data_IF_021043943760
#
_entry.id   IF_021043943760
#
_cell.length_a   1.000
_cell.length_b   1.000
_cell.length_c   1.000
_cell.angle_alpha   90.00
_cell.angle_beta   90.00
_cell.angle_gamma   90.00
#
_symmetry.space_group_name_H-M   'P 1'
#
loop_
_entity.id
_entity.type
_entity.pdbx_description
1 polymer ?
#
# COMPACT_ATOMS: atom_id res chain seq x y z
N UNK A 1 -42.37 -7.61 -45.45
CA UNK A 1 -41.84 -8.70 -44.03
C UNK A 1 -41.18 -7.99 -43.26
N UNK A 2 -41.11 -7.47 -41.90
CA UNK A 2 -40.80 -6.98 -41.01
C UNK A 2 -39.98 -7.89 -40.18
N UNK A 3 -38.62 -8.08 -39.83
CA UNK A 3 -38.32 -8.89 -38.74
C UNK A 3 -37.97 -7.85 -38.05
N UNK A 4 -38.13 -8.44 -36.62
CA UNK A 4 -38.20 -7.80 -35.12
C UNK A 4 -37.32 -8.85 -34.70
N UNK A 5 -35.90 -7.83 -34.61
CA UNK A 5 -34.68 -8.35 -33.12
C UNK A 5 -35.38 -8.34 -31.92
N UNK A 6 -34.88 -9.29 -31.21
CA UNK A 6 -35.23 -9.56 -29.57
C UNK A 6 -34.12 -8.78 -29.17
N UNK A 7 -34.34 -7.42 -28.30
CA UNK A 7 -33.24 -6.53 -27.39
C UNK A 7 -32.95 -7.44 -26.00
N UNK A 8 -32.06 -8.13 -26.23
CA UNK A 8 -31.86 -9.07 -24.73
C UNK A 8 -31.67 -7.85 -23.98
N UNK A 9 -32.40 -8.20 -23.17
CA UNK A 9 -31.63 -6.92 -21.60
C UNK A 9 -31.12 -8.08 -20.58
N UNK A 10 -29.59 -7.35 -20.69
CA UNK A 10 -28.60 -8.05 -19.99
C UNK A 10 -29.52 -7.30 -18.82
N UNK A 11 -30.03 -7.77 -17.26
CA UNK A 11 -29.77 -7.91 -16.52
C UNK A 11 -28.50 -7.44 -15.61
N UNK A 12 -28.30 -6.06 -15.40
CA UNK A 12 -26.85 -6.64 -14.48
C UNK A 12 -27.18 -6.69 -13.01
N UNK A 13 -26.65 -7.74 -12.57
CA UNK A 13 -27.01 -8.11 -11.24
C UNK A 13 -26.55 -7.08 -10.12
N UNK A 14 -26.74 -6.40 -9.38
CA UNK A 14 -26.44 -5.33 -8.49
C UNK A 14 -25.00 -6.06 -7.70
N UNK A 15 -24.11 -5.25 -8.00
CA UNK A 15 -22.73 -5.95 -7.22
C UNK A 15 -23.37 -5.70 -5.35
N UNK A 16 -23.05 -6.81 -5.30
CA UNK A 16 -23.15 -5.81 -3.84
C UNK A 16 -22.00 -5.68 -3.04
N UNK A 17 -22.17 -3.99 -2.97
CA UNK A 17 -21.53 -2.95 -2.11
C UNK A 17 -21.76 -3.17 -0.72
N UNK A 18 -20.39 -3.82 0.11
CA UNK A 18 -20.39 -4.31 1.62
C UNK A 18 -20.88 -2.92 2.33
N UNK A 19 -21.65 -2.78 2.65
CA UNK A 19 -21.92 -1.88 3.51
C UNK A 19 -20.98 -1.31 4.19
N UNK A 20 -20.42 -0.41 4.39
CA UNK A 20 -19.39 0.49 5.40
C UNK A 20 -19.48 -0.15 7.07
N UNK A 21 -18.80 -0.52 7.45
CA UNK A 21 -18.74 -1.30 8.95
C UNK A 21 -18.73 0.13 9.89
N UNK A 22 -20.14 0.50 10.25
CA UNK A 22 -20.63 1.69 10.62
C UNK A 22 -20.23 0.99 12.08
N UNK A 23 -19.17 0.64 12.65
CA UNK A 23 -19.03 0.45 14.14
C UNK A 23 -18.60 1.48 15.11
N UNK A 24 -19.00 1.81 16.26
CA UNK A 24 -19.04 2.63 17.40
C UNK A 24 -17.66 2.08 17.48
N UNK A 25 -17.00 1.63 17.53
CA UNK A 25 -15.88 1.52 18.02
C UNK A 25 -14.60 2.05 17.11
N UNK A 26 -15.17 2.84 15.70
CA UNK A 26 -14.54 3.71 14.66
C UNK A 26 -14.17 4.83 14.66
N UNK A 27 -15.20 5.40 15.25
CA UNK A 27 -15.44 6.76 15.52
C UNK A 27 -14.24 7.81 16.05
N UNK A 28 -12.78 7.13 16.46
CA UNK A 28 -11.84 7.40 17.08
C UNK A 28 -10.83 7.45 15.51
N UNK A 29 -11.16 7.10 14.50
CA UNK A 29 -10.44 7.46 13.68
C UNK A 29 -10.77 8.46 12.68
N UNK A 30 -10.42 9.09 11.57
CA UNK A 30 -10.73 10.45 10.94
C UNK A 30 -11.99 9.56 9.97
N UNK A 31 -12.61 11.20 9.51
CA UNK A 31 -14.06 10.34 8.57
C UNK A 31 -13.07 9.93 7.31
N UNK A 32 -13.92 9.34 6.92
CA UNK A 32 -13.39 8.24 5.71
C UNK A 32 -13.47 9.16 4.46
N UNK A 33 -14.54 10.09 4.20
CA UNK A 33 -14.24 10.85 3.03
C UNK A 33 -13.42 11.86 3.03
N UNK A 34 -12.33 12.51 4.41
CA UNK A 34 -11.21 13.08 4.46
C UNK A 34 -10.73 11.79 4.04
N UNK A 35 -10.48 10.81 4.38
CA UNK A 35 -9.17 9.46 4.03
C UNK A 35 -9.04 9.36 2.72
N UNK A 36 -9.97 9.17 1.96
CA UNK A 36 -10.61 9.25 0.65
C UNK A 36 -9.10 9.96 -0.06
N UNK A 37 -9.77 11.65 0.05
CA UNK A 37 -9.03 12.19 -0.51
C UNK A 37 -7.54 12.67 -0.12
N UNK A 38 -7.36 12.42 1.01
CA UNK A 38 -5.48 11.97 1.41
C UNK A 38 -4.77 10.78 1.28
N UNK A 39 -5.37 9.77 0.67
CA UNK A 39 -4.69 8.94 -0.11
C UNK A 39 -4.81 9.19 -1.33
N UNK A 40 -5.61 10.15 -2.38
CA UNK A 40 -5.33 10.20 -3.47
C UNK A 40 -4.45 10.98 -3.59
N UNK A 41 -4.04 12.08 -2.62
CA UNK A 41 -2.97 13.08 -2.66
C UNK A 41 -0.93 12.09 -2.93
N UNK A 42 -1.31 11.18 -1.39
CA UNK A 42 -0.39 10.67 -1.70
C UNK A 42 0.56 9.99 -2.57
N UNK A 43 1.91 10.48 -2.22
CA UNK A 43 2.88 10.21 -3.13
C UNK A 43 3.05 8.89 -3.95
N UNK A 44 2.70 8.12 -3.03
CA UNK A 44 3.03 6.43 -3.51
C UNK A 44 1.78 6.10 -4.71
N UNK A 45 0.80 6.71 -3.99
CA UNK A 45 -0.36 6.76 -5.07
C UNK A 45 -0.50 7.77 -6.47
N UNK A 46 -0.07 8.17 -6.28
CA UNK A 46 0.03 9.72 -7.65
C UNK A 46 1.14 8.93 -8.62
N UNK A 47 2.34 8.37 -8.07
CA UNK A 47 2.82 7.87 -8.89
C UNK A 47 2.70 6.62 -9.15
N UNK A 48 1.98 5.50 -8.78
CA UNK A 48 1.15 4.46 -9.06
C UNK A 48 0.09 4.28 -10.36
N UNK A 49 -0.69 5.76 -10.17
CA UNK A 49 -1.42 6.52 -10.96
C UNK A 49 -1.24 6.98 -12.45
N UNK A 50 0.27 7.21 -12.13
CA UNK A 50 1.41 7.68 -13.38
C UNK A 50 2.20 6.54 -13.90
N UNK A 51 1.81 5.70 -13.12
CA UNK A 51 2.45 4.24 -14.16
C UNK A 51 1.52 3.29 -14.69
N UNK A 52 0.08 3.80 -14.55
CA UNK A 52 -0.91 3.15 -15.30
C UNK A 52 -0.93 3.82 -16.49
N UNK A 53 -1.23 5.15 -16.53
CA UNK A 53 -1.02 5.97 -17.38
C UNK A 53 0.10 5.38 -18.48
N UNK A 54 1.01 5.34 -17.85
CA UNK A 54 2.30 5.30 -19.00
C UNK A 54 1.76 3.84 -19.50
N UNK A 55 1.34 2.44 -18.67
CA UNK A 55 1.15 1.37 -19.14
C UNK A 55 -0.26 1.38 -20.21
N UNK A 56 -1.04 2.25 -19.82
CA UNK A 56 -2.34 2.22 -21.36
C UNK A 56 -1.79 3.23 -22.28
N UNK A 57 -0.49 3.92 -22.37
CA UNK A 57 0.03 4.59 -23.49
C UNK A 57 0.70 3.19 -24.52
N UNK A 58 1.69 2.57 -23.38
CA UNK A 58 2.21 1.39 -23.52
C UNK A 58 1.29 0.43 -24.43
N UNK A 59 0.72 -0.37 -23.66
CA UNK A 59 -0.73 -0.73 -24.76
C UNK A 59 -1.15 -0.21 -25.92
N UNK A 60 -1.50 1.03 -25.82
CA UNK A 60 -2.00 1.29 -26.89
C UNK A 60 -0.73 1.65 -28.55
N UNK A 61 0.83 1.63 -28.03
CA UNK A 61 2.10 1.40 -28.71
C UNK A 61 1.76 0.02 -29.24
N UNK A 62 1.43 -0.88 -28.29
CA UNK A 62 1.22 -2.18 -28.97
C UNK A 62 0.52 -2.60 -30.17
N UNK A 63 -0.64 -2.15 -29.80
CA UNK A 63 -1.82 -2.32 -30.75
C UNK A 63 -1.41 -1.84 -31.67
N UNK A 64 -1.19 -0.84 -32.23
CA UNK A 64 -0.08 -0.17 -33.42
C UNK A 64 0.75 -0.72 -34.09
N UNK A 65 1.49 -0.83 -33.36
CA UNK A 65 2.57 -1.99 -33.32
C UNK A 65 3.84 -1.27 -33.90
N UNK A 66 4.84 -2.25 -34.21
CA UNK A 66 6.57 -1.26 -34.12
C UNK A 66 6.74 -0.85 -35.73
N UNK A 67 5.85 -1.38 -36.60
CA UNK A 67 6.31 -1.01 -38.07
C UNK A 67 5.85 0.08 -38.41
N UNK A 68 7.03 1.16 -38.91
CA UNK A 68 6.15 2.87 -39.17
C UNK A 68 6.30 2.37 -40.81
N UNK A 69 5.81 3.80 -41.19
CA UNK A 69 6.47 4.06 -42.80
C UNK A 69 7.67 4.18 -42.90
N UNK A 70 8.78 4.04 -43.32
CA UNK A 70 10.12 4.61 -43.69
C UNK A 70 9.86 5.23 -45.30
N UNK A 71 10.09 6.70 -45.41
CA UNK A 71 10.88 6.82 -46.67
C UNK A 71 12.04 6.88 -46.66
N UNK A 72 12.68 6.72 -48.15
CA UNK A 72 13.70 6.27 -48.32
C UNK A 72 13.68 7.07 -50.07
N UNK A 73 15.57 7.61 -50.07
CA UNK A 73 15.84 8.23 -51.68
C UNK A 73 17.28 7.92 -51.46
N UNK A 74 17.72 7.85 -52.47
CA UNK A 74 18.52 7.90 -53.38
C UNK A 74 19.47 8.57 -54.26
N UNK A 75 20.56 9.23 -54.33
CA UNK A 75 20.84 10.13 -56.00
C UNK A 75 22.04 9.35 -56.10
N UNK A 76 22.30 9.07 -56.59
CA UNK A 76 23.76 8.64 -57.15
C UNK A 76 24.24 9.29 -58.58
N UNK A 77 25.25 9.70 -58.66
CA UNK A 77 26.18 10.05 -59.82
C UNK A 77 26.78 8.99 -60.55
N UNK A 78 26.73 8.15 -60.98
CA UNK A 78 27.65 7.37 -61.82
C UNK A 78 28.40 7.28 -63.45
N UNK A 79 29.63 7.29 -63.59
CA UNK A 79 31.13 7.55 -64.58
C UNK A 79 30.93 6.14 -65.64
N UNK A 80 30.47 5.99 -66.89
CA UNK A 80 30.72 5.26 -67.72
C UNK A 80 31.66 5.91 -68.55
N UNK A 81 32.37 4.60 -69.19
CA UNK A 81 33.39 4.90 -70.42
C UNK A 81 32.50 5.23 -71.14
N UNK A 82 31.60 4.74 -71.58
CA UNK A 82 30.65 5.16 -72.67
C UNK A 82 29.75 6.22 -72.86
N UNK A 83 29.27 6.92 -71.55
CA UNK A 83 27.86 7.70 -71.63
C UNK A 83 28.63 8.85 -70.68
N UNK A 84 28.99 8.37 -70.47
CA UNK A 84 29.99 9.55 -69.44
C UNK A 84 29.72 9.45 -68.24
N UNK A 85 28.96 10.86 -67.65
CA UNK A 85 28.84 10.78 -65.98
C UNK A 85 27.26 11.35 -66.44
N UNK A 86 26.43 10.07 -65.42
CA UNK A 86 25.21 10.18 -65.71
C UNK A 86 24.73 10.06 -63.83
N UNK A 87 23.63 10.72 -64.29
CA UNK A 87 22.50 10.91 -62.79
C UNK A 87 21.31 10.41 -62.48
N UNK A 88 21.24 9.31 -61.35
CA UNK A 88 20.50 8.78 -61.19
C UNK A 88 19.88 9.01 -59.67
N UNK A 89 18.49 8.46 -59.47
CA UNK A 89 17.74 8.63 -58.33
C UNK A 89 16.66 7.47 -58.05
N UNK A 90 16.94 7.26 -57.25
CA UNK A 90 15.62 6.02 -56.57
C UNK A 90 14.91 6.63 -55.57
N UNK A 91 13.40 7.06 -55.12
CA UNK A 91 12.31 7.08 -54.29
C UNK A 91 11.52 5.84 -53.88
N UNK A 92 11.42 5.81 -52.90
CA UNK A 92 10.50 4.72 -51.82
C UNK A 92 10.22 5.02 -50.79
N UNK A 93 8.97 4.20 -50.68
CA UNK A 93 8.13 3.85 -49.54
C UNK A 93 8.35 2.08 -49.05
N UNK A 94 8.39 2.54 -47.63
CA UNK A 94 8.60 0.42 -47.51
C UNK A 94 8.00 0.62 -45.51
N UNK A 95 7.72 -0.48 -45.27
CA UNK A 95 6.83 -1.08 -44.01
C UNK A 95 7.01 -2.08 -44.37
N UNK A 96 7.08 -2.42 -42.57
CA UNK A 96 6.82 -4.07 -42.28
C UNK A 96 5.57 -4.16 -41.87
N UNK A 97 5.33 -5.86 -42.16
CA UNK A 97 3.78 -6.02 -42.12
C UNK A 97 3.60 -7.14 -40.74
N UNK A 98 2.85 -7.14 -39.53
CA UNK A 98 3.19 -8.53 -38.56
C UNK A 98 2.14 -9.61 -38.89
N UNK A 99 3.23 -10.45 -38.68
CA UNK A 99 2.53 -12.09 -38.84
C UNK A 99 1.26 -12.10 -38.35
N UNK A 100 0.92 -13.25 -38.98
CA UNK A 100 -0.77 -13.25 -38.15
C UNK A 100 -0.31 -13.87 -36.73
N UNK A 101 -1.35 -13.29 -35.85
CA UNK A 101 -1.16 -13.70 -34.40
C UNK A 101 0.16 -12.56 -33.53
N UNK A 102 0.65 -12.28 -34.08
CA UNK A 102 1.75 -11.25 -33.47
C UNK A 102 0.88 -9.97 -32.86
N UNK A 103 -0.52 -9.89 -33.59
CA UNK A 103 -1.27 -8.53 -33.39
C UNK A 103 -1.68 -8.62 -31.85
N UNK A 104 -2.35 -9.80 -32.21
CA UNK A 104 -2.99 -10.70 -31.07
C UNK A 104 -2.17 -10.42 -29.42
N UNK A 105 -0.73 -11.30 -29.71
CA UNK A 105 0.09 -11.21 -28.57
C UNK A 105 0.35 -9.87 -27.84
N UNK A 106 0.16 -9.33 -29.28
CA UNK A 106 1.13 -7.76 -28.55
C UNK A 106 -0.76 -7.11 -27.69
N UNK A 107 -1.65 -7.17 -28.15
CA UNK A 107 -2.71 -6.82 -27.40
C UNK A 107 -2.78 -7.25 -25.94
N UNK A 108 -2.73 -8.78 -25.80
CA UNK A 108 -2.30 -9.25 -24.72
C UNK A 108 -1.22 -8.75 -23.62
N UNK A 109 -0.21 -8.44 -24.37
CA UNK A 109 0.89 -7.61 -23.52
C UNK A 109 0.08 -6.72 -23.12
N UNK A 110 -0.23 -5.71 -23.87
CA UNK A 110 -0.50 -4.29 -23.20
C UNK A 110 -1.70 -4.73 -22.43
N UNK A 111 -2.70 -5.27 -22.61
CA UNK A 111 -3.96 -5.10 -21.81
C UNK A 111 -3.26 -6.24 -20.27
N UNK A 112 -2.36 -7.56 -20.20
CA UNK A 112 -2.25 -7.75 -19.14
C UNK A 112 -0.98 -6.88 -18.17
N UNK A 113 -0.32 -5.91 -19.32
CA UNK A 113 0.53 -4.71 -18.12
C UNK A 113 -0.55 -3.67 -18.08
N UNK A 114 -1.42 -2.95 -18.32
CA UNK A 114 -2.56 -2.62 -17.83
C UNK A 114 -2.79 -3.33 -16.46
N UNK A 115 -3.44 -4.47 -16.50
CA UNK A 115 -3.58 -5.41 -15.01
C UNK A 115 -2.92 -4.85 -14.39
N UNK A 116 -1.31 -5.26 -14.41
CA UNK A 116 -0.37 -4.95 -12.91
C UNK A 116 -0.39 -3.35 -12.76
N UNK A 117 -0.62 -2.55 -13.69
CA UNK A 117 -0.75 -1.57 -13.49
C UNK A 117 -2.00 -0.89 -12.47
N UNK A 118 -3.08 -1.35 -12.76
CA UNK A 118 -4.47 -1.37 -12.29
C UNK A 118 -4.36 -1.88 -10.89
N UNK A 119 -4.13 -2.90 -10.62
CA UNK A 119 -3.58 -3.81 -8.90
C UNK A 119 -2.45 -2.74 -8.23
N UNK A 120 -1.65 -2.21 -9.01
CA UNK A 120 -0.40 -2.01 -8.16
C UNK A 120 -0.86 -0.59 -8.03
N UNK A 121 -2.10 0.47 -8.29
CA UNK A 121 -2.39 1.59 -7.99
C UNK A 121 -3.43 1.04 -6.96
N UNK A 122 -4.33 0.28 -6.81
CA UNK A 122 -5.03 -0.67 -5.76
C UNK A 122 -3.76 -0.88 -4.60
N UNK A 123 -2.92 -1.22 -4.34
CA UNK A 123 -1.92 -2.13 -3.90
C UNK A 123 -1.61 -0.42 -3.27
N UNK A 124 -0.71 0.52 -3.93
CA UNK A 124 -0.24 1.78 -3.30
C UNK A 124 -1.58 2.50 -2.51
N UNK A 125 -2.59 2.66 -2.87
CA UNK A 125 -3.48 2.83 -2.07
C UNK A 125 -3.99 2.06 -0.43
N UNK A 126 -3.75 0.79 -0.55
CA UNK A 126 -3.93 0.00 0.37
C UNK A 126 -2.29 0.20 1.22
N UNK A 127 -1.79 0.39 0.34
CA UNK A 127 -0.19 0.44 1.40
C UNK A 127 -0.25 2.40 2.07
N UNK A 128 -0.87 3.21 1.59
CA UNK A 128 -1.06 4.25 2.20
C UNK A 128 -2.39 4.31 3.31
N UNK A 129 -3.09 3.68 2.99
CA UNK A 129 -4.07 4.01 4.29
C UNK A 129 -3.36 2.76 5.00
N UNK A 130 -2.51 1.78 5.31
CA UNK A 130 -1.93 1.04 6.07
C UNK A 130 -1.01 1.93 7.26
N UNK A 131 -0.39 2.78 6.30
CA UNK A 131 0.79 4.13 6.99
C UNK A 131 0.07 4.93 7.68
N UNK A 132 -1.54 5.44 6.93
CA UNK A 132 -1.92 6.22 7.67
C UNK A 132 -2.62 5.62 9.27
N UNK A 133 -3.09 4.36 9.14
CA UNK A 133 -3.12 3.91 10.75
C UNK A 133 -2.22 3.76 11.04
N UNK A 134 -0.95 3.51 10.94
CA UNK A 134 -0.15 3.18 11.88
C UNK A 134 0.40 4.51 12.68
N UNK A 135 0.71 5.72 11.65
CA UNK A 135 0.82 7.16 11.81
C UNK A 135 -0.02 7.76 12.94
N UNK A 136 -1.71 7.92 12.90
CA UNK A 136 -2.46 7.80 13.53
C UNK A 136 -2.69 7.18 14.99
N UNK A 137 -2.32 5.76 15.02
CA UNK A 137 -2.28 5.06 15.96
C UNK A 137 -1.27 5.35 16.93
N UNK A 138 -0.27 5.70 16.61
CA UNK A 138 1.23 5.89 17.02
C UNK A 138 0.91 7.35 17.81
N UNK A 139 0.77 8.35 17.02
CA UNK A 139 -0.07 9.77 17.39
C UNK A 139 -0.79 9.64 18.79
N UNK A 140 -2.20 8.63 18.78
CA UNK A 140 -3.14 8.78 19.97
C UNK A 140 -2.25 7.77 20.79
N UNK A 141 -1.39 6.78 20.94
CA UNK A 141 -0.69 6.63 21.99
C UNK A 141 0.54 7.51 22.73
N UNK A 142 0.88 8.11 21.92
CA UNK A 142 1.71 9.16 22.60
C UNK A 142 1.46 10.12 23.24
N UNK A 143 -0.07 10.80 22.72
CA UNK A 143 -0.92 11.26 23.14
C UNK A 143 -1.47 11.39 24.42
N UNK A 144 -2.01 9.99 24.75
CA UNK A 144 -2.38 8.80 25.51
C UNK A 144 -1.51 8.94 26.85
N UNK A 145 -0.19 8.58 26.63
CA UNK A 145 1.39 8.64 27.79
C UNK A 145 1.20 10.28 28.15
N UNK A 146 1.53 10.82 26.99
CA UNK A 146 1.76 12.13 27.88
C UNK A 146 0.70 12.83 28.58
N UNK A 147 -0.68 12.81 28.26
CA UNK A 147 -1.81 12.64 29.45
C UNK A 147 -1.26 12.04 30.69
N UNK A 148 -1.28 10.96 30.93
CA UNK A 148 -1.19 9.86 31.64
C UNK A 148 0.28 10.26 32.93
N UNK A 149 1.41 10.88 31.93
CA UNK A 149 2.45 11.56 32.51
C UNK A 149 2.53 12.55 33.47
N UNK A 150 1.57 13.20 32.99
CA UNK A 150 1.26 14.83 33.44
C UNK A 150 0.13 14.69 34.67
N UNK A 151 -0.70 13.60 34.61
CA UNK A 151 -1.46 12.86 35.64
C UNK A 151 -0.75 12.52 36.86
N UNK A 152 0.34 11.80 36.30
CA UNK A 152 1.53 11.55 37.50
C UNK A 152 1.95 11.92 38.34
N UNK A 153 2.50 13.37 37.48
CA UNK A 153 3.39 14.10 37.72
C UNK A 153 2.32 15.10 38.86
N UNK A 154 1.29 15.80 38.51
CA UNK A 154 0.29 16.14 39.52
C UNK A 154 -0.14 15.51 41.24
N UNK A 155 0.15 14.11 40.74
CA UNK A 155 -0.31 12.99 41.62
C UNK A 155 1.31 13.31 42.81
N UNK A 156 2.13 13.11 42.40
CA UNK A 156 3.72 13.34 42.98
C UNK A 156 3.50 14.50 43.59
N UNK A 157 3.19 15.53 43.14
CA UNK A 157 3.64 17.08 43.77
C UNK A 157 2.37 17.14 44.86
N UNK A 158 1.03 16.83 44.70
CA UNK A 158 0.11 16.74 45.89
C UNK A 158 0.44 15.84 46.97
N UNK A 159 1.10 14.69 46.47
CA UNK A 159 1.79 13.93 47.63
C UNK A 159 3.11 14.29 48.52
N UNK A 160 4.14 15.31 47.49
CA UNK A 160 4.72 16.20 48.22
C UNK A 160 4.53 16.78 48.99
N UNK A 161 3.50 17.54 48.84
CA UNK A 161 2.82 19.01 49.52
C UNK A 161 2.30 18.40 50.58
N UNK A 162 1.53 17.35 50.78
CA UNK A 162 0.92 16.20 52.30
C UNK A 162 1.94 15.61 52.95
N UNK A 163 3.12 15.72 52.58
CA UNK A 163 4.28 14.36 52.81
C UNK A 163 5.39 15.89 53.94
N UNK A 164 5.61 17.01 53.24
CA UNK A 164 6.41 18.09 53.59
C UNK A 164 5.66 18.75 54.68
N UNK A 165 4.49 19.25 54.47
CA UNK A 165 3.46 19.37 55.86
C UNK A 165 3.59 18.45 56.81
N UNK A 166 3.45 17.34 56.92
CA UNK A 166 3.49 16.51 57.80
C UNK A 166 5.13 16.55 58.16
N UNK A 167 5.97 16.49 58.00
CA UNK A 167 7.36 16.77 58.27
C UNK A 167 7.28 17.99 59.17
N UNK A 168 6.95 19.11 58.95
CA UNK A 168 7.08 20.54 59.52
C UNK A 168 6.31 20.10 61.20
N UNK A 169 5.28 19.92 60.30
CA UNK A 169 4.41 19.32 61.62
C UNK A 169 5.14 17.78 62.45
N UNK A 170 5.95 17.27 62.60
CA UNK A 170 7.08 16.41 63.35
C UNK A 170 6.03 14.99 62.78
N UNK A 171 5.33 15.07 62.27
CA UNK A 171 4.82 13.28 62.27
C UNK A 171 5.36 12.97 60.85
N UNK A 172 6.31 13.35 59.97
CA UNK A 172 7.06 12.54 59.33
C UNK A 172 8.73 12.57 59.14
N UNK A 173 9.15 11.68 58.52
CA UNK A 173 10.61 11.69 58.70
C UNK A 173 11.46 12.59 57.43
N UNK A 174 12.55 13.08 57.36
CA UNK A 174 13.13 13.89 56.20
C UNK A 174 13.37 12.51 54.86
N UNK A 175 13.50 11.50 55.51
CA UNK A 175 13.86 10.70 54.29
C UNK A 175 12.55 10.44 53.60
N UNK A 176 11.25 10.75 54.20
CA UNK A 176 9.83 10.29 53.45
C UNK A 176 9.92 11.27 52.17
N UNK A 177 10.04 12.70 52.88
CA UNK A 177 9.91 13.89 52.01
C UNK A 177 10.95 13.75 50.69
N UNK A 178 12.09 13.21 50.83
CA UNK A 178 13.05 12.81 50.08
C UNK A 178 12.67 11.73 48.90
N UNK A 179 12.06 10.62 49.18
CA UNK A 179 11.73 9.91 48.80
C UNK A 179 10.36 9.85 47.71
N UNK A 180 9.61 11.19 47.75
CA UNK A 180 8.84 11.39 47.50
C UNK A 180 9.68 12.53 46.25
N UNK A 181 10.51 13.09 46.72
CA UNK A 181 10.96 14.47 46.05
C UNK A 181 11.74 13.66 44.67
N UNK A 182 12.57 12.47 44.95
CA UNK A 182 13.02 11.41 43.94
C UNK A 182 11.97 11.07 42.89
N UNK A 183 10.88 10.36 43.38
CA UNK A 183 9.71 9.84 42.57
C UNK A 183 9.27 10.73 41.06
N UNK A 184 8.75 11.83 42.22
CA UNK A 184 8.81 13.58 41.54
C UNK A 184 9.43 13.65 40.66
N UNK A 185 10.92 13.59 40.80
CA UNK A 185 11.98 13.82 39.81
C UNK A 185 12.06 12.86 38.55
N UNK A 186 11.83 11.73 38.86
CA UNK A 186 11.59 10.50 38.28
C UNK A 186 10.34 10.71 37.30
N UNK A 187 9.31 10.98 37.53
CA UNK A 187 7.89 11.00 36.93
C UNK A 187 8.49 12.45 36.06
N UNK A 188 9.10 12.76 36.28
CA UNK A 188 9.00 14.50 35.37
C UNK A 188 9.84 14.34 34.34
N UNK A 189 11.24 13.73 34.13
CA UNK A 189 12.04 12.71 33.43
C UNK A 189 11.14 12.18 32.53
N UNK A 190 10.37 11.38 32.69
CA UNK A 190 9.51 10.24 32.47
C UNK A 190 8.68 10.71 31.13
N UNK A 191 7.66 12.50 31.72
CA UNK A 191 6.99 13.08 30.68
C UNK A 191 7.59 14.07 29.91
N UNK A 192 9.07 14.30 30.54
CA UNK A 192 9.81 14.78 29.31
C UNK A 192 10.25 13.94 27.41
N UNK A 193 10.19 12.82 28.16
CA UNK A 193 10.08 11.76 27.20
C UNK A 193 9.23 11.40 26.60
N UNK A 194 7.97 11.37 27.29
CA UNK A 194 6.30 11.09 26.51
C UNK A 194 6.38 12.60 25.70
N UNK A 195 6.57 13.72 26.18
CA UNK A 195 6.25 14.96 25.33
C UNK A 195 7.74 15.15 24.25
N UNK A 196 8.26 14.64 24.30
CA UNK A 196 9.09 14.40 23.46
C UNK A 196 8.72 13.28 22.32
N UNK A 197 8.14 12.56 22.42
CA UNK A 197 7.45 11.26 21.63
C UNK A 197 5.93 11.77 21.38
N UNK A 198 5.65 12.38 21.76
CA UNK A 198 4.13 13.31 21.10
C UNK A 198 4.49 14.18 20.27
N UNK A 199 5.15 15.33 20.23
CA UNK A 199 5.99 15.84 19.20
C UNK A 199 6.19 15.35 18.18
N UNK A 200 6.95 14.30 18.19
CA UNK A 200 7.46 13.17 17.04
C UNK A 200 6.27 12.78 16.27
N UNK A 201 5.40 11.91 16.98
CA UNK A 201 4.47 11.16 16.44
C UNK A 201 3.32 12.31 15.80
N UNK A 202 3.08 13.50 16.32
CA UNK A 202 2.07 14.55 15.45
C UNK A 202 2.90 15.05 14.31
N UNK A 203 4.13 15.35 14.59
CA UNK A 203 5.24 15.75 12.97
C UNK A 203 4.96 14.82 12.37
N UNK A 204 5.88 13.54 12.34
CA UNK A 204 5.71 12.43 11.25
C UNK A 204 4.10 12.40 10.83
N UNK A 205 3.21 11.82 11.68
CA UNK A 205 1.82 12.05 11.04
C UNK A 205 1.46 13.31 10.26
N UNK A 206 1.69 14.42 10.36
CA UNK A 206 1.38 15.86 9.73
C UNK A 206 2.56 15.89 8.35
N UNK A 207 3.88 15.12 8.66
CA UNK A 207 4.41 15.01 7.52
C UNK A 207 4.31 13.95 6.23
N UNK A 208 3.28 13.20 6.90
CA UNK A 208 3.48 12.10 6.18
C UNK A 208 1.99 12.29 5.33
N UNK A 209 1.15 13.10 6.24
CA UNK A 209 -0.45 13.94 5.50
C UNK A 209 -0.34 14.84 5.83
N UNK A 210 0.04 16.09 5.04
CA UNK A 210 -0.37 17.24 5.63
C UNK A 210 -1.45 18.02 5.13
N UNK A 211 -2.80 17.35 4.47
CA UNK A 211 -3.84 17.37 4.48
C UNK A 211 -4.85 17.23 5.59
N UNK A 212 -4.15 16.51 6.44
CA UNK A 212 -5.12 15.69 7.60
C UNK A 212 -5.25 16.77 8.71
N UNK A 213 -6.37 17.13 8.75
CA UNK A 213 -6.80 18.28 9.86
C UNK A 213 -6.94 17.16 11.04
N UNK A 214 -5.68 17.55 12.24
CA UNK A 214 -5.39 17.03 13.15
C UNK A 214 -7.12 17.91 14.78
N UNK A 215 -7.26 16.90 15.56
CA UNK A 215 -8.29 17.40 16.11
C UNK A 215 -7.41 18.13 17.53
N UNK A 216 -7.95 19.48 18.02
CA UNK A 216 -7.69 20.00 18.77
C UNK A 216 -7.13 19.17 20.12
N UNK A 217 -8.68 18.46 20.30
CA UNK A 217 -8.38 17.00 21.30
C UNK A 217 -8.11 15.87 21.02
N UNK A 218 -7.71 15.02 21.33
CA UNK A 218 -7.25 13.54 20.68
C UNK A 218 -8.45 12.93 21.16
N UNK A 219 -8.75 12.25 20.06
CA UNK A 219 -10.25 11.32 20.80
C UNK A 219 -9.56 10.63 21.48
N UNK A 220 -10.48 9.72 22.52
CA UNK A 220 -10.21 8.61 23.05
C UNK A 220 -10.26 7.16 22.45
N UNK A 221 -9.49 6.08 22.50
CA UNK A 221 -10.02 5.21 21.79
C UNK A 221 -10.81 4.25 22.45
N UNK A 222 -12.27 3.90 21.95
CA UNK A 222 -12.64 2.86 22.86
C UNK A 222 -12.09 1.96 23.23
N UNK A 223 -13.41 1.10 23.88
CA UNK A 223 -12.66 -0.51 24.44
C UNK A 223 -13.29 -1.19 22.56
N UNK A 224 -12.24 -1.58 22.67
CA UNK A 224 -11.82 -2.69 21.28
C UNK A 224 -12.73 -3.83 20.98
N UNK A 225 -13.24 -4.15 20.24
CA UNK A 225 -14.71 -5.07 19.84
C UNK A 225 -13.99 -6.11 18.51
N UNK A 226 -14.67 -7.06 18.91
CA UNK A 226 -14.21 -7.89 17.73
C UNK A 226 -15.50 -7.53 16.18
N UNK A 227 -14.29 -7.61 15.11
CA UNK A 227 -15.77 -7.24 13.97
C UNK A 227 -16.75 -8.31 13.76
N UNK A 228 -18.06 -7.62 13.07
CA UNK A 228 -19.26 -8.39 12.67
C UNK A 228 -18.75 -9.67 12.39
N UNK A 229 -19.82 -11.24 11.93
CA UNK A 229 -18.95 -12.29 11.24
C UNK A 229 -18.26 -13.24 12.26
N UNK A 230 -17.59 -14.09 10.94
CA UNK A 230 -16.90 -15.17 11.64
C UNK A 230 -15.17 -14.49 11.10
N UNK A 231 -14.25 -15.19 11.92
CA UNK A 231 -12.70 -15.18 12.03
C UNK A 231 -12.70 -15.35 10.56
N UNK A 232 -13.11 -16.85 10.00
CA UNK A 232 -12.61 -17.31 8.73
C UNK A 232 -13.04 -16.94 7.65
N UNK A 233 -14.37 -15.87 7.98
CA UNK A 233 -15.04 -14.80 7.21
C UNK A 233 -14.50 -13.63 6.54
N UNK A 234 -13.34 -13.47 8.11
CA UNK A 234 -12.47 -12.46 7.81
C UNK A 234 -11.14 -12.61 6.72
N UNK A 235 -10.91 -14.01 7.06
CA UNK A 235 -8.97 -14.73 6.58
C UNK A 235 -9.83 -14.85 4.80
N UNK A 236 -10.88 -15.34 4.37
CA UNK A 236 -11.47 -15.18 3.01
C UNK A 236 -11.67 -13.83 2.81
N UNK A 237 -12.46 -12.89 3.42
CA UNK A 237 -12.51 -11.67 2.75
C UNK A 237 -11.08 -10.81 2.09
N UNK A 238 -9.80 -11.52 3.36
CA UNK A 238 -8.23 -10.45 2.63
C UNK A 238 -7.68 -11.50 1.46
N UNK A 239 -8.47 -12.37 1.21
CA UNK A 239 -7.58 -13.30 -0.16
C UNK A 239 -8.64 -13.24 -1.09
N UNK A 240 -10.33 -13.05 -0.66
CA UNK A 240 -10.82 -13.07 -2.37
C UNK A 240 -10.80 -11.78 -3.57
N UNK A 241 -10.13 -10.63 -2.54
CA UNK A 241 -9.95 -9.08 -3.44
C UNK A 241 -8.40 -8.38 -3.61
N UNK A 242 -7.43 -9.60 -3.18
CA UNK A 242 -6.27 -8.89 -3.01
C UNK A 242 -5.32 -8.40 -4.48
N UNK A 243 -4.34 -7.20 -3.90
CA UNK A 243 -4.12 -6.57 -5.22
C UNK A 243 -2.67 -7.40 -5.85
N UNK A 244 -2.64 -7.66 -4.72
CA UNK A 244 -0.91 -8.30 -4.65
C UNK A 244 -0.68 -9.75 -5.64
N UNK A 245 -2.33 -10.16 -5.08
CA UNK A 245 -2.28 -11.55 -5.96
C UNK A 245 -3.02 -11.32 -7.44
N UNK A 246 -3.76 -10.49 -7.40
CA UNK A 246 -3.97 -10.18 -8.94
C UNK A 246 -2.93 -9.32 -9.70
N UNK A 247 -2.23 -8.85 -9.03
CA UNK A 247 -1.12 -8.22 -9.52
C UNK A 247 -0.10 -8.90 -10.06
N UNK A 248 0.25 -9.92 -9.40
CA UNK A 248 1.35 -11.08 -9.78
C UNK A 248 0.70 -11.95 -10.54
N UNK A 249 -0.81 -12.15 -10.79
CA UNK A 249 -1.02 -13.31 -12.10
C UNK A 249 -1.10 -12.51 -13.11
N UNK A 250 -1.48 -10.81 -13.14
CA UNK A 250 -1.27 -9.89 -14.46
C UNK A 250 0.09 -10.29 -15.05
N UNK A 251 0.73 -10.54 -13.93
CA UNK A 251 2.94 -10.17 -14.50
C UNK A 251 2.88 -11.83 -14.67
N UNK A 252 2.66 -12.49 -14.39
CA UNK A 252 2.49 -13.91 -14.88
C UNK A 252 1.97 -14.20 -16.49
N UNK A 253 1.26 -13.79 -16.42
CA UNK A 253 0.22 -13.37 -17.82
C UNK A 253 0.97 -12.55 -19.14
N UNK A 254 1.66 -11.72 -18.45
CA UNK A 254 2.34 -11.09 -19.40
C UNK A 254 3.27 -11.38 -19.83
N UNK A 255 3.97 -12.23 -19.12
CA UNK A 255 5.32 -13.18 -19.46
C UNK A 255 4.62 -14.08 -19.70
N UNK A 256 3.93 -14.71 -20.06
CA UNK A 256 3.37 -15.82 -20.73
C UNK A 256 3.25 -15.03 -22.37
N UNK A 257 2.39 -13.96 -22.12
CA UNK A 257 2.18 -13.61 -23.72
C UNK A 257 3.60 -12.83 -24.89
N UNK A 258 4.51 -12.93 -23.40
CA UNK A 258 5.97 -12.08 -23.97
C UNK A 258 6.04 -13.57 -24.72
N UNK A 259 6.37 -14.34 -24.12
CA UNK A 259 6.91 -15.78 -24.66
C UNK A 259 6.15 -16.35 -25.78
N UNK A 260 5.54 -16.47 -25.73
CA UNK A 260 4.09 -16.64 -27.03
C UNK A 260 5.08 -15.68 -28.39
N UNK A 261 4.84 -14.39 -28.16
CA UNK A 261 5.45 -13.80 -28.88
C UNK A 261 6.78 -13.55 -29.52
N UNK A 262 7.47 -13.96 -28.09
CA UNK A 262 8.94 -14.30 -28.76
C UNK A 262 9.20 -15.56 -29.91
N UNK A 263 8.26 -16.53 -29.38
CA UNK A 263 8.66 -17.38 -30.25
C UNK A 263 7.59 -17.81 -31.30
N UNK A 264 6.83 -16.91 -31.99
CA UNK A 264 6.39 -16.06 -33.29
C UNK A 264 7.31 -15.10 -33.72
N UNK A 265 8.02 -14.64 -33.47
CA UNK A 265 9.56 -13.68 -33.53
C UNK A 265 10.85 -14.53 -34.11
N UNK A 266 10.69 -16.25 -33.99
CA UNK A 266 11.38 -16.77 -34.98
C UNK A 266 11.42 -16.81 -36.21
N UNK A 267 9.82 -16.23 -36.50
CA UNK A 267 9.78 -15.98 -37.73
C UNK A 267 9.49 -14.28 -38.51
N UNK A 268 10.33 -14.18 -39.18
CA UNK A 268 10.67 -12.52 -38.93
C UNK A 268 9.55 -11.76 -40.10
N UNK A 269 8.96 -10.68 -39.47
CA UNK A 269 8.20 -9.64 -39.50
C UNK A 269 8.99 -9.24 -41.60
N UNK A 270 8.06 -9.62 -42.88
CA UNK A 270 8.54 -9.15 -44.27
C UNK A 270 8.25 -7.56 -43.89
N UNK A 271 8.81 -7.17 -44.64
CA UNK A 271 8.90 -5.78 -45.02
C UNK A 271 8.44 -5.65 -46.71
N UNK A 272 7.60 -4.52 -46.86
CA UNK A 272 7.07 -4.52 -48.10
C UNK A 272 7.95 -3.29 -48.53
N UNK A 273 8.41 -2.91 -49.94
CA UNK A 273 8.76 -1.73 -50.56
C UNK A 273 8.29 -1.27 -51.70
N UNK A 274 7.61 -0.66 -52.52
CA UNK A 274 7.68 0.75 -53.11
C UNK A 274 8.28 1.54 -53.59
N UNK A 275 9.01 1.51 -54.59
CA UNK A 275 9.83 2.57 -55.53
C UNK A 275 9.88 2.69 -56.80
N UNK A 276 9.88 4.05 -56.88
CA UNK A 276 9.99 4.62 -58.14
C UNK A 276 11.37 5.17 -58.45
N UNK A 277 12.36 4.90 -59.47
CA UNK A 277 13.79 5.11 -60.27
C UNK A 277 13.56 5.66 -61.49
N UNK A 278 15.08 6.32 -61.45
CA UNK A 278 15.29 7.04 -62.93
C UNK A 278 16.75 6.77 -62.73
N UNK A 279 17.21 6.02 -64.05
CA UNK A 279 18.49 5.72 -64.37
C UNK A 279 18.91 6.27 -66.15
N UNK A 280 20.47 6.17 -66.48
CA UNK A 280 20.89 6.52 -67.39
C UNK A 280 20.55 8.11 -67.80
N UNK A 281 20.73 8.94 -66.16
CA UNK A 281 20.48 10.09 -66.75
C UNK A 281 19.15 10.76 -67.19
N UNK A 282 18.28 10.39 -67.01
CA UNK A 282 16.61 10.32 -67.27
C UNK A 282 16.21 9.50 -68.58
N UNK A 283 16.91 8.36 -69.28
CA UNK A 283 16.32 7.66 -70.45
C UNK A 283 15.91 6.64 -70.00
N UNK A 284 15.91 6.28 -68.83
CA UNK A 284 15.11 5.18 -67.73
C UNK A 284 14.61 5.48 -66.68
N UNK A 285 12.93 5.30 -66.70
CA UNK A 285 12.36 5.26 -65.46
C UNK A 285 11.67 4.22 -65.04
N UNK A 286 11.22 3.49 -63.99
CA UNK A 286 11.15 2.48 -63.57
C UNK A 286 10.12 2.30 -61.81
N UNK A 287 9.52 1.35 -61.84
CA UNK A 287 8.28 1.45 -60.59
C UNK A 287 9.07 -0.37 -60.23
N UNK A 288 9.33 -0.32 -58.86
CA UNK A 288 9.30 -1.34 -58.95
C UNK A 288 8.99 -1.81 -57.10
N UNK A 289 8.55 -2.86 -56.82
CA UNK A 289 7.86 -3.66 -55.52
C UNK A 289 9.14 -4.78 -55.51
N UNK A 290 9.32 -4.56 -53.81
CA UNK A 290 10.46 -5.11 -53.31
C UNK A 290 9.58 -5.91 -52.17
N UNK A 291 10.22 -6.57 -51.40
CA UNK A 291 10.49 -7.57 -50.27
C UNK A 291 11.31 -8.04 -49.78
N UNK A 292 11.89 -7.87 -48.37
CA UNK A 292 12.67 -8.31 -47.38
C UNK A 292 12.09 -9.25 -46.11
N UNK A 293 13.12 -10.53 -45.55
CA UNK A 293 12.58 -11.09 -44.85
C UNK A 293 13.75 -11.67 -44.17
N UNK A 294 14.21 -10.86 -42.42
CA UNK A 294 15.46 -11.33 -42.02
C UNK A 294 15.03 -13.09 -41.66
N UNK A 295 16.55 -13.63 -42.22
CA UNK A 295 16.44 -15.20 -41.83
C UNK A 295 16.15 -15.37 -40.60
N UNK A 296 15.23 -16.22 -39.94
CA UNK A 296 15.45 -16.61 -38.39
C UNK A 296 16.88 -16.94 -38.40
N UNK A 297 17.96 -17.00 -37.14
CA UNK A 297 18.65 -18.05 -36.55
C UNK A 297 18.48 -18.28 -34.89
N UNK A 298 20.23 -18.64 -34.28
CA UNK A 298 20.48 -19.34 -33.10
C UNK A 298 19.59 -17.53 -32.03
N UNK A 299 20.08 -16.83 -32.84
CA UNK A 299 19.99 -15.30 -31.53
C UNK A 299 18.43 -15.51 -31.13
N UNK A 300 17.58 -15.47 -32.29
CA UNK A 300 15.57 -15.41 -32.30
C UNK A 300 15.41 -16.69 -31.17
N UNK A 301 16.28 -17.81 -31.54
CA UNK A 301 15.47 -19.18 -30.46
C UNK A 301 16.24 -18.96 -29.41
N UNK A 302 17.51 -18.72 -29.10
CA UNK A 302 17.65 -18.04 -27.61
C UNK A 302 16.93 -17.11 -26.78
N UNK A 303 16.33 -15.87 -27.63
CA UNK A 303 15.55 -15.36 -27.08
C UNK A 303 14.39 -15.73 -26.44
N UNK A 304 13.71 -16.24 -27.75
CA UNK A 304 12.29 -17.46 -27.20
C UNK A 304 12.64 -18.22 -26.05
N UNK A 305 13.85 -18.85 -26.03
CA UNK A 305 14.02 -19.74 -24.43
C UNK A 305 14.15 -18.87 -23.54
N UNK A 306 14.78 -17.95 -23.25
CA UNK A 306 15.08 -16.61 -22.81
C UNK A 306 13.44 -16.36 -21.94
N UNK A 307 12.59 -15.91 -22.94
CA UNK A 307 11.50 -15.35 -22.43
C UNK A 307 10.82 -16.37 -21.96
N UNK A 308 10.58 -17.72 -22.25
CA UNK A 308 10.14 -19.26 -21.53
C UNK A 308 10.54 -19.33 -20.04
N UNK A 309 11.76 -19.35 -20.32
CA UNK A 309 12.37 -19.58 -18.95
C UNK A 309 11.41 -18.50 -18.01
N UNK A 310 11.54 -16.92 -18.61
CA UNK A 310 11.01 -15.79 -17.71
C UNK A 310 9.85 -15.74 -17.24
N UNK A 311 9.19 -16.64 -18.14
CA UNK A 311 7.24 -16.98 -18.20
C UNK A 311 7.35 -17.95 -16.77
N UNK A 312 8.08 -18.57 -17.03
CA UNK A 312 8.14 -19.78 -15.60
C UNK A 312 8.31 -19.56 -14.34
N UNK A 313 9.23 -18.65 -14.37
CA UNK A 313 10.02 -17.71 -13.37
C UNK A 313 8.71 -16.67 -12.51
N UNK A 314 7.87 -16.16 -13.64
CA UNK A 314 6.81 -15.72 -13.44
C UNK A 314 5.65 -16.38 -12.89
N UNK A 315 5.53 -16.99 -13.09
CA UNK A 315 4.16 -18.47 -12.68
C UNK A 315 5.33 -18.33 -10.93
N UNK A 316 5.60 -19.11 -11.00
CA UNK A 316 6.32 -19.51 -9.62
C UNK A 316 6.51 -18.50 -8.86
N UNK A 317 6.88 -16.84 -8.92
CA UNK A 317 6.85 -16.06 -8.43
C UNK A 317 5.08 -15.76 -8.05
N UNK A 318 4.16 -15.96 -8.71
CA UNK A 318 2.91 -15.43 -8.55
C UNK A 318 2.29 -16.54 -7.92
N UNK A 319 2.62 -17.74 -8.02
CA UNK A 319 2.55 -19.09 -6.59
C UNK A 319 3.15 -18.58 -4.99
N UNK A 320 4.18 -18.23 -5.31
CA UNK A 320 4.89 -17.65 -3.62
C UNK A 320 3.90 -16.15 -3.11
N UNK A 321 3.79 -15.85 -3.87
CA UNK A 321 2.65 -14.09 -3.84
C UNK A 321 1.99 -14.26 -3.23
N UNK A 322 0.92 -15.55 -3.66
CA UNK A 322 -0.25 -16.31 -2.98
C UNK A 322 -0.11 -16.71 -1.51
N UNK A 323 0.97 -17.55 -1.92
CA UNK A 323 1.07 -18.50 -0.18
C UNK A 323 1.50 -17.09 0.70
N UNK A 324 2.12 -16.01 0.12
CA UNK A 324 2.77 -14.92 1.33
C UNK A 324 1.27 -14.07 1.57
N UNK A 325 0.37 -13.85 0.99
CA UNK A 325 -0.75 -13.64 1.40
C UNK A 325 -1.72 -14.46 1.90
N UNK A 326 -1.85 -15.57 1.53
CA UNK A 326 -2.41 -16.36 2.77
C UNK A 326 -1.49 -16.47 4.09
N UNK A 327 -0.59 -16.63 4.06
CA UNK A 327 0.14 -16.58 5.61
C UNK A 327 -0.34 -15.02 6.54
N UNK A 328 -0.39 -13.92 5.66
CA UNK A 328 -1.08 -12.81 6.25
C UNK A 328 -2.07 -12.46 6.37
N UNK A 329 -3.19 -13.38 5.99
CA UNK A 329 -4.48 -13.40 6.10
C UNK A 329 -4.84 -14.08 7.57
N UNK A 330 -3.82 -15.33 8.05
CA UNK A 330 -4.00 -15.91 8.75
C UNK A 330 -3.30 -15.21 9.89
N UNK A 331 -2.09 -14.36 10.00
CA UNK A 331 -1.81 -13.73 10.62
C UNK A 331 -2.46 -12.23 11.20
N UNK A 332 -3.22 -12.34 10.00
CA UNK A 332 -3.67 -10.69 10.55
C UNK A 332 -5.34 -11.36 11.27
N UNK A 333 -5.56 -12.34 11.44
CA UNK A 333 -6.92 -12.71 12.09
C UNK A 333 -6.07 -13.17 13.42
N UNK A 334 -5.22 -14.17 13.97
CA UNK A 334 -4.88 -14.46 14.89
C UNK A 334 -3.99 -13.09 15.86
N UNK A 335 -3.29 -12.18 14.99
CA UNK A 335 -3.12 -10.69 15.80
C UNK A 335 -4.53 -10.10 16.03
N UNK A 336 -5.64 -9.96 15.54
CA UNK A 336 -6.36 -9.64 15.98
C UNK A 336 -7.06 -10.03 17.49
N UNK A 337 -7.37 -11.62 16.97
CA UNK A 337 -7.75 -12.23 18.25
C UNK A 337 -7.26 -11.92 19.65
N UNK A 338 -6.03 -12.34 19.68
CA UNK A 338 -4.93 -12.20 20.58
C UNK A 338 -4.68 -11.19 20.86
N UNK A 339 -4.69 -10.03 20.14
CA UNK A 339 -5.05 -8.70 20.54
C UNK A 339 -6.15 -8.01 21.64
N UNK A 340 -7.41 -8.41 21.10
CA UNK A 340 -8.39 -8.36 22.18
C UNK A 340 -8.14 -9.25 23.05
N UNK A 341 -8.03 -10.30 23.22
CA UNK A 341 -7.66 -11.03 24.27
C UNK A 341 -5.94 -10.54 25.52
N UNK A 342 -5.58 -10.36 25.07
CA UNK A 342 -4.28 -9.18 25.55
C UNK A 342 -4.61 -8.07 26.05
N UNK A 343 -5.45 -7.34 25.06
CA UNK A 343 -6.26 -6.18 25.95
C UNK A 343 -6.86 -6.39 27.41
N UNK A 344 -8.07 -7.53 27.00
CA UNK A 344 -8.61 -7.84 28.01
C UNK A 344 -8.12 -7.93 29.28
N UNK A 345 -6.95 -8.77 29.48
CA UNK A 345 -6.07 -9.22 30.23
C UNK A 345 -5.54 -8.49 31.15
N UNK A 346 -5.03 -7.29 30.38
CA UNK A 346 -4.32 -5.81 30.84
C UNK A 346 -5.24 -5.00 31.38
N UNK A 347 -6.70 -5.01 30.77
CA UNK A 347 -7.46 -3.60 31.32
C UNK A 347 -8.07 -4.59 32.93
N UNK A 348 -8.26 -6.15 32.70
CA UNK A 348 -8.48 -6.50 34.49
C UNK A 348 -6.75 -6.47 35.08
N UNK A 349 -6.12 -6.77 34.71
CA UNK A 349 -4.65 -5.94 35.32
C UNK A 349 -4.85 -4.72 35.93
N UNK A 350 -4.97 -3.89 35.15
CA UNK A 350 -5.26 -2.16 35.14
C UNK A 350 -6.19 -1.84 36.32
N UNK A 351 -7.05 -2.85 36.23
CA UNK A 351 -8.35 -2.51 37.24
C UNK A 351 -8.23 -3.05 38.84
N UNK A 352 -7.40 -3.97 38.53
CA UNK A 352 -6.82 -4.93 40.05
C UNK A 352 -5.96 -3.74 40.67
N UNK A 353 -5.02 -3.29 39.71
CA UNK A 353 -3.63 -2.16 40.14
C UNK A 353 -4.45 -0.97 40.98
N UNK A 354 -5.50 -0.48 39.51
CA UNK A 354 -6.14 0.74 40.32
C UNK A 354 -6.63 -0.07 41.95
N UNK A 355 -7.39 -0.84 42.00
CA UNK A 355 -8.25 -0.85 43.75
C UNK A 355 -7.08 -1.36 44.50
N UNK A 356 -5.72 -2.09 44.20
CA UNK A 356 -5.26 -1.90 45.20
C UNK A 356 -4.50 -0.88 45.39
N UNK A 357 -4.31 0.42 44.22
CA UNK A 357 -3.28 2.02 44.88
C UNK A 357 -4.93 2.68 46.03
N UNK A 358 -6.16 2.25 45.42
CA UNK A 358 -6.72 2.81 46.41
C UNK A 358 -6.94 2.99 47.82
N UNK A 359 -7.05 1.27 47.93
CA UNK A 359 -6.51 0.67 49.26
C UNK A 359 -5.51 0.82 50.23
N UNK A 360 -4.43 1.34 49.49
CA UNK A 360 -3.22 1.20 50.09
C UNK A 360 -2.82 3.03 50.45
N UNK A 361 -3.34 3.70 49.70
CA UNK A 361 -3.86 5.15 49.75
C UNK A 361 -4.59 5.06 50.95
N UNK A 362 -5.37 4.53 51.52
CA UNK A 362 -6.41 4.65 52.68
C UNK A 362 -5.45 4.04 53.61
N UNK A 363 -4.83 3.02 53.76
CA UNK A 363 -3.84 2.34 54.69
C UNK A 363 -2.74 3.31 55.18
N UNK A 364 -2.14 4.14 54.41
CA UNK A 364 -1.26 5.31 54.48
C UNK A 364 -2.15 6.07 55.17
N UNK A 365 -3.01 6.66 54.71
CA UNK A 365 -4.00 7.87 55.70
C UNK A 365 -4.34 7.73 56.64
N UNK A 366 -4.65 5.90 57.15
CA UNK A 366 -5.13 5.38 58.85
C UNK A 366 -3.63 5.04 59.25
N UNK A 367 -2.82 5.56 59.00
CA UNK A 367 -1.04 4.98 59.37
C UNK A 367 -0.93 3.54 59.81
N UNK A 368 -1.21 2.93 58.56
CA UNK A 368 -1.33 1.52 58.82
C UNK A 368 0.16 1.05 57.97
N UNK A 369 0.00 1.89 56.85
CA UNK A 369 0.83 1.51 55.57
C UNK A 369 2.21 2.82 55.69
N UNK A 370 3.10 2.24 55.16
CA UNK A 370 4.44 3.49 54.66
C UNK A 370 4.17 4.05 53.66
N UNK A 371 5.18 5.53 53.29
CA UNK A 371 4.60 6.80 52.14
C UNK A 371 5.64 5.46 51.06
N UNK A 372 6.57 4.59 51.25
CA UNK A 372 7.55 3.86 50.52
C UNK A 372 6.61 3.13 49.73
N UNK A 373 5.86 2.35 50.73
CA UNK A 373 4.83 1.35 49.67
C UNK A 373 3.77 1.76 49.26
N UNK A 374 3.76 3.22 49.49
CA UNK A 374 2.31 3.73 48.62
C UNK A 374 2.95 4.35 47.20
N UNK A 375 4.15 4.57 47.04
CA UNK A 375 4.97 4.78 46.23
C UNK A 375 5.20 3.97 45.11
N UNK A 376 5.57 2.88 45.21
CA UNK A 376 5.77 1.81 44.54
C UNK A 376 4.79 0.82 44.16
N UNK A 377 3.49 0.86 44.70
CA UNK A 377 2.18 0.72 44.66
C UNK A 377 1.65 1.90 43.19
N UNK A 378 1.78 2.96 43.62
CA UNK A 378 1.72 4.06 42.43
C UNK A 378 2.31 3.70 41.36
N UNK A 379 3.56 3.76 41.40
CA UNK A 379 4.21 3.33 40.12
C UNK A 379 3.86 2.24 39.30
N UNK A 380 3.58 1.02 39.84
CA UNK A 380 3.00 -0.30 39.97
C UNK A 380 1.67 0.47 38.26
N UNK A 381 0.74 1.21 39.62
CA UNK A 381 -0.95 0.96 38.89
C UNK A 381 -0.17 2.27 37.58
N UNK A 382 0.10 2.79 37.80
CA UNK A 382 1.10 3.94 36.53
C UNK A 382 1.68 3.11 35.18
N UNK A 383 2.40 2.03 35.49
CA UNK A 383 2.72 1.09 34.46
C UNK A 383 1.50 0.06 34.10
N UNK A 384 0.72 -0.46 34.86
CA UNK A 384 -0.11 -1.36 34.58
C UNK A 384 -1.22 0.02 33.67
N UNK A 385 -1.40 0.98 34.08
CA UNK A 385 -2.66 1.62 33.31
C UNK A 385 -1.86 2.14 31.77
N UNK A 386 -0.49 2.29 31.65
CA UNK A 386 0.15 2.51 30.24
C UNK A 386 0.28 1.22 29.32
N UNK A 387 0.15 0.10 29.85
CA UNK A 387 0.29 -1.11 29.67
C UNK A 387 -1.33 -1.35 29.00
N UNK A 388 -2.12 -1.15 29.46
CA UNK A 388 -3.56 -1.19 29.04
C UNK A 388 -3.70 -0.28 27.98
N UNK A 389 -3.20 1.17 28.17
CA UNK A 389 -3.11 1.46 26.65
C UNK A 389 -2.48 1.53 25.83
N UNK A 390 -1.34 1.03 25.80
CA UNK A 390 -1.18 0.34 24.69
C UNK A 390 -1.67 -0.85 23.60
N UNK A 391 -1.91 -1.65 24.74
CA UNK A 391 -2.99 -3.16 24.48
C UNK A 391 -3.88 -2.88 24.01
N UNK A 392 -4.51 -1.90 23.80
CA UNK A 392 -6.24 -0.82 23.96
C UNK A 392 -5.77 -0.79 22.33
N UNK A 393 -4.52 -0.12 22.04
CA UNK A 393 -4.33 0.42 20.64
C UNK A 393 -3.78 -0.72 19.55
N UNK A 394 -3.08 -1.41 20.04
CA UNK A 394 -2.72 -2.74 19.57
C UNK A 394 -3.59 -3.45 19.16
N UNK A 395 -4.71 -3.82 19.97
CA UNK A 395 -5.98 -4.82 19.46
C UNK A 395 -6.67 -3.48 18.39
N UNK A 396 -6.71 -2.40 18.60
CA UNK A 396 -7.77 -1.63 17.27
C UNK A 396 -6.71 -1.63 16.27
N UNK A 397 -5.33 -1.35 16.34
CA UNK A 397 -4.57 -1.93 14.66
C UNK A 397 -4.63 -2.93 14.33
N UNK A 398 -4.65 -4.07 15.02
CA UNK A 398 -5.22 -5.44 14.72
C UNK A 398 -6.16 -5.51 13.71
N UNK A 399 -7.50 -4.89 14.35
CA UNK A 399 -8.42 -5.03 13.87
C UNK A 399 -8.53 -4.08 12.76
N UNK A 400 -8.10 -3.02 12.38
CA UNK A 400 -7.78 -2.28 11.66
C UNK A 400 -7.10 -2.74 10.52
N UNK A 401 -5.94 -3.26 10.78
CA UNK A 401 -5.48 -4.06 9.46
C UNK A 401 -6.03 -5.32 8.78
N UNK A 402 -6.80 -5.69 9.30
CA UNK A 402 -7.87 -6.68 9.18
C UNK A 402 -8.43 -6.37 8.18
N UNK A 403 -9.62 -4.86 8.99
CA UNK A 403 -10.24 -4.01 7.85
C UNK A 403 -9.49 -3.51 6.62
N UNK A 404 -8.70 -3.14 6.82
CA UNK A 404 -7.87 -2.63 5.85
C UNK A 404 -7.54 -3.64 4.89
N UNK A 405 -7.18 -4.88 5.10
CA UNK A 405 -6.63 -5.73 4.41
C UNK A 405 -7.65 -6.88 3.52
N UNK A 406 -8.96 -6.33 4.06
CA UNK A 406 -10.05 -7.39 3.45
C UNK A 406 -10.32 -6.14 3.01
N UNK A 407 -10.23 -4.55 2.41
CA UNK A 407 -10.96 -3.77 2.03
C UNK A 407 -12.47 -3.01 2.57
N UNK A 408 -12.58 -3.37 3.81
CA UNK A 408 -14.04 -3.04 4.18
C UNK A 408 -13.74 -1.87 5.20
N UNK A 409 -12.49 -0.86 4.84
CA UNK A 409 -12.05 0.39 5.69
C UNK A 409 -11.72 1.18 4.32
N UNK A 410 -12.26 2.23 4.98
CA UNK A 410 -12.37 3.67 3.79
C UNK A 410 -12.61 3.76 2.50
N UNK A 411 -13.40 2.85 1.88
CA UNK A 411 -13.66 2.90 0.72
C UNK A 411 -12.68 2.21 -0.23
N UNK A 412 -11.70 1.56 0.37
CA UNK A 412 -10.91 0.61 -0.48
C UNK A 412 -11.56 -0.03 -1.37
N UNK A 413 -12.52 -0.46 -1.03
CA UNK A 413 -13.42 -1.32 -1.70
C UNK A 413 -14.39 -1.01 -3.15
N UNK A 414 -14.88 0.27 -3.22
CA UNK A 414 -15.87 0.75 -3.76
C UNK A 414 -15.06 0.98 -5.47
N UNK A 415 -13.85 0.32 -6.12
CA UNK A 415 -13.55 0.75 -7.22
C UNK A 415 -14.30 -0.60 -8.17
N UNK A 416 -15.00 -0.51 -9.00
CA UNK A 416 -16.02 -0.46 -10.21
C UNK A 416 -16.03 0.46 -10.88
#
# INVERSE_FOLDING_TARGET
>A
MKRILPLLLLAATPAFAHPPVDSPSLQFLPPEGQVVDLLAQDPGVRRAGAMLTAAQAEARARDVGPHEFTAHGEYLTRSTNLEGRLNEWTAGVSRGIRLPGKAEADRMIGASGVGVAENGLGDARHEAALSLKNLWIAWLVAESDARQSEAEIAAYERQLSVTARARQLGQSATLQVEQVQAALSQARALAAQATQARLDARMTLQRNFPMLTLPVSPPAMPEPKAPPGSWEDWRKAVLDDNHEIKMARSEAERRDWLAKRARMDRFADPTFDLRTFQERGGHETGFGIGFSVPIGGALRSATADQSAAEAAAASVAAHRVQRQVEITAERDVINAQQGLEAWRQSQAAAQSSAAMLARMQRAVELGDQGITELLITRRQDYDMRRSEARMRAAAHGAILQLLIDSHRAWGLGDEE
#
